data_IF_671023298962
#
_entry.id   IF_671023298962
#
_cell.length_a   1.000
_cell.length_b   1.000
_cell.length_c   1.000
_cell.angle_alpha   90.00
_cell.angle_beta   90.00
_cell.angle_gamma   90.00
#
_symmetry.space_group_name_H-M   'P 1'
#
loop_
_entity.id
_entity.type
_entity.pdbx_description
1 polymer ?
#
# COMPACT_ATOMS: atom_id res chain seq x y z
N UNK A 1 14.79 -11.03 -21.27
CA UNK A 1 14.98 -11.61 -20.42
C UNK A 1 14.83 -11.15 -18.90
N UNK A 2 13.93 -10.78 -18.25
CA UNK A 2 14.44 -9.96 -17.02
C UNK A 2 14.75 -11.10 -15.69
N UNK A 3 15.97 -11.56 -15.81
CA UNK A 3 16.83 -12.36 -15.05
C UNK A 3 17.23 -11.36 -13.38
N UNK A 4 16.73 -11.74 -12.29
CA UNK A 4 17.21 -11.39 -11.22
C UNK A 4 18.55 -11.69 -10.58
N UNK A 5 19.54 -10.74 -10.34
CA UNK A 5 20.98 -11.60 -10.15
C UNK A 5 20.86 -11.55 -8.54
N UNK A 6 20.93 -13.05 -8.09
CA UNK A 6 20.64 -13.52 -6.41
C UNK A 6 20.02 -14.18 -6.65
N UNK A 7 20.04 -15.71 -5.77
CA UNK A 7 18.22 -15.92 -5.16
C UNK A 7 18.09 -15.54 -3.67
N UNK A 8 17.37 -14.67 -4.29
CA UNK A 8 16.64 -13.92 -3.42
C UNK A 8 14.70 -14.49 -3.55
N UNK A 9 15.28 -15.70 -3.16
CA UNK A 9 13.90 -16.26 -2.77
C UNK A 9 13.01 -15.44 -1.14
N UNK A 10 12.26 -14.75 -1.51
CA UNK A 10 11.57 -14.26 0.04
C UNK A 10 11.08 -15.30 0.87
N UNK A 11 12.20 -15.29 1.93
CA UNK A 11 11.54 -16.18 3.15
C UNK A 11 10.20 -16.50 3.11
N UNK A 12 9.64 -17.34 2.97
CA UNK A 12 8.16 -17.07 3.64
C UNK A 12 7.86 -16.35 4.85
N UNK A 13 8.54 -16.29 5.91
CA UNK A 13 9.14 -15.08 6.98
C UNK A 13 8.91 -14.17 6.34
N UNK A 14 9.29 -12.90 5.56
CA UNK A 14 8.31 -11.60 5.10
C UNK A 14 6.80 -11.77 4.52
N UNK A 15 6.50 -12.92 4.01
CA UNK A 15 5.02 -13.05 3.27
C UNK A 15 4.45 -12.91 5.06
N UNK A 16 4.32 -13.73 6.03
CA UNK A 16 4.10 -14.25 7.02
C UNK A 16 3.96 -12.54 7.99
N UNK A 17 5.40 -12.32 7.43
CA UNK A 17 5.40 -10.61 8.63
C UNK A 17 4.19 -9.43 7.83
N UNK A 18 4.52 -9.40 7.03
CA UNK A 18 3.40 -8.50 5.87
C UNK A 18 2.14 -9.04 5.68
N UNK A 19 2.02 -10.16 5.84
CA UNK A 19 0.75 -10.45 6.05
C UNK A 19 0.06 -10.11 7.92
N UNK A 20 0.60 -10.42 8.60
CA UNK A 20 0.25 -10.12 10.14
C UNK A 20 0.13 -8.57 10.14
N UNK A 21 1.09 -7.79 9.68
CA UNK A 21 1.20 -6.49 9.60
C UNK A 21 -0.32 -5.83 9.41
N UNK A 22 -0.55 -6.65 8.05
CA UNK A 22 -1.31 -5.71 7.62
C UNK A 22 -2.69 -6.10 7.91
N UNK A 23 -3.03 -7.60 8.74
CA UNK A 23 -4.16 -8.17 9.43
C UNK A 23 -3.87 -7.32 10.79
N UNK A 24 -3.01 -6.52 11.50
CA UNK A 24 -3.11 -5.91 12.69
C UNK A 24 -3.88 -4.64 12.16
N UNK A 25 -3.43 -3.90 11.36
CA UNK A 25 -4.50 -2.40 10.60
C UNK A 25 -5.76 -3.18 10.74
N UNK A 26 -6.10 -4.31 10.39
CA UNK A 26 -7.63 -4.76 10.28
C UNK A 26 -8.53 -4.80 11.32
N UNK A 27 -7.43 -5.50 12.14
CA UNK A 27 -7.96 -5.54 13.69
C UNK A 27 -8.28 -4.10 14.16
N UNK A 28 -7.26 -3.79 14.33
CA UNK A 28 -7.41 -2.27 14.75
C UNK A 28 -8.82 -1.51 14.44
N UNK A 29 -8.70 -1.66 13.14
CA UNK A 29 -10.14 -0.66 12.50
C UNK A 29 -11.58 -1.43 12.92
N UNK A 30 -11.26 -2.90 12.78
CA UNK A 30 -12.73 -3.78 13.06
C UNK A 30 -12.85 -3.43 14.58
N UNK A 31 -11.97 -3.25 15.86
CA UNK A 31 -12.28 -3.07 17.34
C UNK A 31 -12.71 -1.47 17.47
N UNK A 32 -12.20 -0.46 16.53
CA UNK A 32 -12.24 1.00 16.80
C UNK A 32 -14.02 0.89 15.95
N UNK A 33 -14.76 0.17 14.86
CA UNK A 33 -15.79 -0.13 14.94
C UNK A 33 -16.36 -1.04 15.47
N UNK A 34 -16.47 -1.47 16.64
CA UNK A 34 -17.21 -2.49 17.55
C UNK A 34 -17.62 -3.51 17.17
N UNK A 35 -17.06 -4.40 16.10
CA UNK A 35 -17.39 -5.28 15.17
C UNK A 35 -17.02 -6.69 16.37
N UNK A 36 -17.94 -7.65 16.23
CA UNK A 36 -17.31 -9.31 16.91
C UNK A 36 -15.98 -9.70 16.48
N UNK A 37 -16.31 -11.04 17.15
CA UNK A 37 -15.05 -12.00 16.66
C UNK A 37 -15.00 -12.19 15.65
N UNK A 38 -15.91 -12.22 14.94
CA UNK A 38 -16.04 -13.36 13.52
C UNK A 38 -15.70 -11.65 12.58
N UNK A 39 -16.26 -10.53 12.96
CA UNK A 39 -16.29 -9.68 12.06
C UNK A 39 -14.57 -9.05 11.94
N UNK A 40 -13.72 -8.93 13.47
CA UNK A 40 -12.81 -9.05 13.53
C UNK A 40 -11.94 -10.09 12.56
N UNK A 41 -11.92 -11.16 12.37
CA UNK A 41 -11.06 -12.11 11.93
C UNK A 41 -11.45 -12.43 10.09
N UNK A 42 -12.86 -11.57 10.12
CA UNK A 42 -12.96 -11.48 8.55
C UNK A 42 -12.32 -10.38 8.01
N UNK A 43 -12.57 -9.59 8.53
CA UNK A 43 -11.51 -7.80 8.22
C UNK A 43 -10.23 -8.11 8.45
N UNK A 44 -9.33 -8.76 9.72
CA UNK A 44 -7.80 -8.56 9.33
C UNK A 44 -7.50 -9.84 8.32
N UNK A 45 -8.58 -11.28 8.09
CA UNK A 45 -8.07 -11.66 7.15
C UNK A 45 -7.89 -10.83 5.28
N UNK A 46 -9.17 -10.14 5.15
CA UNK A 46 -9.21 -9.29 3.90
C UNK A 46 -7.78 -8.18 4.16
N UNK A 47 -7.86 -7.35 4.77
CA UNK A 47 -6.62 -6.84 5.43
C UNK A 47 -5.44 -7.48 4.75
N UNK A 48 -5.17 -8.43 5.72
CA UNK A 48 -3.87 -8.80 5.89
C UNK A 48 -3.51 -9.93 4.47
N UNK A 49 -4.75 -10.63 4.19
CA UNK A 49 -4.35 -11.88 2.98
C UNK A 49 -5.01 -10.74 1.30
N UNK A 50 -5.23 -9.88 1.37
CA UNK A 50 -6.48 -9.57 0.18
C UNK A 50 -5.22 -9.14 -0.71
N UNK A 51 -4.59 -8.09 -0.99
CA UNK A 51 -3.46 -8.14 -1.80
C UNK A 51 -2.49 -8.84 -2.55
N UNK A 52 -2.03 -10.30 -1.47
CA UNK A 52 -1.79 -11.24 -1.77
C UNK A 52 -2.99 -12.31 -2.69
N UNK A 53 -4.40 -12.23 -2.64
CA UNK A 53 -5.53 -12.67 -3.04
C UNK A 53 -5.32 -12.29 -4.23
N UNK A 54 -5.76 -10.71 -4.73
CA UNK A 54 -5.38 -9.58 -5.45
C UNK A 54 -4.85 -10.41 -6.64
N UNK A 55 -3.59 -10.37 -6.09
CA UNK A 55 -2.20 -10.76 -6.98
C UNK A 55 -1.98 -12.00 -7.58
N UNK A 56 -2.51 -13.07 -7.00
CA UNK A 56 -1.93 -14.78 -7.13
C UNK A 56 -3.08 -15.14 -8.05
N UNK A 57 -4.35 -14.61 -7.47
CA UNK A 57 -5.82 -14.96 -7.89
C UNK A 57 -6.49 -14.39 -9.26
N UNK A 58 -6.05 -13.23 -9.34
CA UNK A 58 -6.49 -11.96 -10.33
C UNK A 58 -5.64 -12.11 -11.67
N UNK A 59 -4.83 -11.41 -11.31
CA UNK A 59 -3.44 -10.91 -11.93
C UNK A 59 -2.22 -12.17 -12.80
N UNK A 60 -1.53 -13.09 -11.41
CA UNK A 60 -0.25 -13.63 -11.48
C UNK A 60 -0.83 -15.55 -12.33
N UNK A 61 -2.39 -15.92 -11.85
CA UNK A 61 -3.21 -16.95 -12.09
C UNK A 61 -2.16 -18.37 -12.29
N UNK A 62 -1.21 -18.38 -11.45
CA UNK A 62 -0.38 -19.58 -11.53
C UNK A 62 -0.47 -20.88 -10.64
N UNK A 63 -1.85 -20.86 -9.87
CA UNK A 63 -2.27 -21.96 -9.09
C UNK A 63 -2.80 -21.16 -8.08
N UNK A 64 -3.50 -21.52 -7.17
CA UNK A 64 -4.49 -21.42 -5.47
C UNK A 64 -3.27 -20.34 -5.08
N UNK A 65 -4.06 -19.34 -4.49
CA UNK A 65 -3.14 -18.43 -3.81
C UNK A 65 -2.61 -18.93 -3.10
N UNK A 66 -1.16 -18.11 -2.86
CA UNK A 66 0.04 -19.04 -1.89
C UNK A 66 -0.89 -18.72 -0.36
N UNK A 67 -1.54 -17.83 -0.02
CA UNK A 67 -2.11 -17.47 1.07
C UNK A 67 -3.02 -18.99 1.53
N UNK A 68 -3.93 -19.78 0.59
CA UNK A 68 -4.43 -21.14 0.86
C UNK A 68 -3.85 -21.95 0.61
N UNK A 69 -2.24 -22.06 0.10
CA UNK A 69 -1.80 -22.73 0.09
C UNK A 69 -1.05 -23.57 1.48
N UNK A 70 -0.66 -22.57 2.51
CA UNK A 70 0.26 -22.19 3.68
C UNK A 70 -0.82 -22.08 4.89
N UNK A 71 -0.99 -23.11 5.53
CA UNK A 71 -1.69 -22.94 6.65
C UNK A 71 -1.23 -21.87 7.70
N UNK A 72 0.19 -21.29 7.62
CA UNK A 72 0.57 -20.94 8.29
C UNK A 72 0.25 -18.81 8.50
N UNK A 73 0.29 -18.69 7.14
CA UNK A 73 -0.60 -17.77 6.79
C UNK A 73 -1.96 -17.16 7.87
N UNK A 74 -2.52 -18.37 7.90
CA UNK A 74 -3.52 -18.42 8.78
C UNK A 74 -3.37 -17.95 9.89
N UNK A 75 -2.51 -19.01 10.64
CA UNK A 75 -1.83 -18.42 12.02
C UNK A 75 -1.26 -17.05 12.04
N UNK A 76 -0.85 -16.21 11.09
CA UNK A 76 -0.23 -15.31 11.51
C UNK A 76 -1.31 -14.54 11.52
N UNK A 77 -2.30 -14.55 10.51
CA UNK A 77 -3.47 -13.39 11.07
C UNK A 77 -4.61 -13.53 12.08
N UNK A 78 -4.58 -14.62 12.56
CA UNK A 78 -5.09 -15.40 14.18
C UNK A 78 -4.25 -14.82 15.23
N UNK A 79 -2.61 -14.73 14.87
CA UNK A 79 -1.96 -13.81 15.72
C UNK A 79 -1.92 -12.33 15.74
N UNK A 80 -2.14 -11.94 14.72
CA UNK A 80 -2.59 -10.74 14.79
C UNK A 80 -3.57 -10.31 15.30
N UNK A 81 -4.90 -10.87 15.63
CA UNK A 81 -5.80 -11.00 16.01
C UNK A 81 -5.59 -10.96 17.58
N UNK A 82 -4.96 -12.11 18.19
CA UNK A 82 -4.92 -11.91 19.34
C UNK A 82 -4.14 -11.32 20.09
N UNK A 83 -2.70 -10.19 19.29
CA UNK A 83 -2.19 -9.32 19.74
C UNK A 83 -2.76 -8.15 20.05
N UNK A 84 -3.74 -8.13 18.65
CA UNK A 84 -4.38 -6.54 18.32
C UNK A 84 -5.89 -6.25 19.91
N UNK A 85 -5.99 -7.58 20.19
CA UNK A 85 -7.26 -7.31 21.04
C UNK A 85 -6.67 -6.99 22.02
N UNK A 86 -5.61 -8.50 22.47
CA UNK A 86 -4.94 -8.10 24.03
C UNK A 86 -4.66 -6.83 24.38
N UNK A 87 -4.07 -6.19 23.60
CA UNK A 87 -3.06 -4.89 23.39
C UNK A 87 -4.12 -3.84 22.66
N UNK A 88 -5.37 -3.99 22.80
CA UNK A 88 -6.05 -2.96 22.34
C UNK A 88 -6.16 -1.84 22.92
N UNK A 89 -6.17 -1.48 24.21
CA UNK A 89 -6.03 -0.47 24.74
C UNK A 89 -4.76 0.48 24.82
N UNK A 90 -3.25 -0.32 24.19
CA UNK A 90 -2.67 0.23 24.02
C UNK A 90 -2.44 1.01 22.75
N UNK A 91 -2.77 -0.08 22.07
CA UNK A 91 -2.95 -0.01 20.22
C UNK A 91 -3.58 1.38 19.94
N UNK A 92 -5.11 1.40 21.05
CA UNK A 92 -6.12 2.48 20.44
C UNK A 92 -5.57 3.94 20.57
N UNK A 93 -4.60 3.61 21.88
CA UNK A 93 -4.30 5.19 22.16
C UNK A 93 -3.25 5.59 20.67
N UNK A 94 -2.41 4.46 20.14
CA UNK A 94 -1.40 4.79 19.59
C UNK A 94 -1.84 4.28 17.94
N UNK A 95 -2.07 5.67 17.41
CA UNK A 95 -2.51 5.56 15.78
C UNK A 95 -1.20 5.46 15.31
N UNK A 96 -0.23 5.81 16.08
CA UNK A 96 1.07 5.66 15.20
C UNK A 96 1.36 4.03 14.51
N UNK A 97 0.85 2.94 15.77
CA UNK A 97 0.99 1.77 15.33
C UNK A 97 0.10 1.10 14.17
N UNK A 98 -0.74 1.67 13.88
CA UNK A 98 -1.51 1.33 12.60
C UNK A 98 -0.33 2.01 11.66
N UNK A 99 0.23 3.38 11.97
CA UNK A 99 0.95 3.89 10.41
C UNK A 99 1.99 3.08 10.24
N UNK A 100 3.10 3.01 11.62
CA UNK A 100 4.22 1.67 11.46
C UNK A 100 4.04 1.01 10.58
N UNK A 101 3.08 -0.22 10.95
CA UNK A 101 2.79 -1.24 10.54
C UNK A 101 2.25 -1.44 9.14
N UNK A 102 1.32 -0.53 8.78
CA UNK A 102 0.71 -0.02 7.52
C UNK A 102 1.90 0.19 6.62
N UNK A 103 2.78 1.15 6.73
CA UNK A 103 4.15 1.60 6.23
C UNK A 103 5.14 0.94 5.96
N UNK A 104 4.93 -0.04 7.08
CA UNK A 104 6.20 -1.46 6.85
C UNK A 104 5.19 -2.51 5.86
N UNK A 105 4.18 -3.34 6.24
CA UNK A 105 3.66 -3.72 5.51
C UNK A 105 3.56 -3.78 3.94
N UNK A 106 3.15 -2.32 3.51
CA UNK A 106 2.97 -1.89 2.24
C UNK A 106 4.47 -1.50 1.41
N UNK A 107 5.55 -1.37 1.59
CA UNK A 107 6.47 -1.85 1.48
C UNK A 107 7.16 -3.48 1.21
N UNK A 108 6.70 -3.86 2.46
CA UNK A 108 6.96 -5.72 2.16
C UNK A 108 6.12 -5.95 1.17
N UNK A 109 4.89 -6.03 0.91
CA UNK A 109 4.25 -6.37 0.06
C UNK A 109 4.47 -6.01 -1.37
N UNK A 110 4.82 -4.80 -1.45
CA UNK A 110 4.93 -4.08 -2.42
C UNK A 110 6.32 -4.98 -3.66
N UNK A 111 7.61 -5.00 -2.60
CA UNK A 111 8.60 -5.78 -2.77
C UNK A 111 8.49 -7.36 -3.61
N UNK A 112 7.67 -7.99 -2.38
CA UNK A 112 7.26 -9.37 -3.03
C UNK A 112 6.06 -9.94 -4.21
N UNK A 113 5.13 -8.61 -4.06
CA UNK A 113 4.51 -8.57 -5.70
C UNK A 113 5.10 -8.07 -6.54
N UNK A 114 6.01 -7.54 -6.88
CA UNK A 114 7.08 -6.70 -7.73
C UNK A 114 7.85 -8.21 -8.24
N UNK A 115 8.60 -8.75 -7.34
CA UNK A 115 9.14 -9.94 -7.04
C UNK A 115 8.61 -10.91 -7.61
N UNK A 116 7.46 -11.55 -7.48
CA UNK A 116 6.81 -12.73 -8.04
C UNK A 116 6.09 -12.63 -9.08
N UNK A 117 5.45 -10.97 -9.73
CA UNK A 117 5.63 -10.78 -11.17
C UNK A 117 6.33 -10.66 -12.24
N UNK A 118 7.63 -10.59 -11.74
CA UNK A 118 9.08 -10.70 -12.54
C UNK A 118 9.41 -12.16 -12.75
N UNK A 119 8.97 -13.04 -11.15
CA UNK A 119 9.16 -14.62 -11.30
C UNK A 119 8.17 -15.08 -12.48
N UNK A 120 6.63 -14.71 -12.32
CA UNK A 120 5.89 -14.89 -13.42
C UNK A 120 6.19 -14.57 -14.98
N UNK A 121 7.16 -13.92 -15.22
CA UNK A 121 7.19 -13.77 -16.90
C UNK A 121 7.15 -12.48 -16.90
N UNK A 122 6.38 -11.43 -16.21
CA UNK A 122 5.61 -9.99 -16.51
C UNK A 122 6.84 -9.18 -16.40
N UNK A 123 6.72 -8.37 -17.54
CA UNK A 123 7.35 -7.06 -17.97
C UNK A 123 7.55 -6.13 -16.72
N UNK A 124 8.19 -5.16 -17.29
CA UNK A 124 9.07 -4.31 -15.27
C UNK A 124 7.63 -3.48 -15.26
N UNK A 125 6.79 -2.97 -16.29
CA UNK A 125 5.84 -1.89 -15.87
C UNK A 125 4.70 -2.88 -15.41
N UNK A 126 4.04 -4.18 -16.13
CA UNK A 126 3.48 -4.94 -15.43
C UNK A 126 4.10 -5.22 -13.96
N UNK A 127 4.83 -5.81 -13.73
CA UNK A 127 5.38 -6.01 -12.61
C UNK A 127 5.45 -4.79 -11.62
N UNK A 128 5.59 -3.74 -11.78
CA UNK A 128 5.36 -2.44 -11.20
C UNK A 128 3.71 -2.22 -10.59
N UNK A 129 2.79 -2.37 -11.51
CA UNK A 129 1.65 -2.49 -10.92
C UNK A 129 0.90 -3.83 -10.14
N UNK A 130 1.12 -4.90 -10.74
CA UNK A 130 0.60 -5.97 -9.67
C UNK A 130 1.78 -5.74 -8.36
N UNK A 131 2.76 -5.36 -8.18
CA UNK A 131 3.32 -4.69 -6.90
C UNK A 131 3.20 -3.76 -6.05
N UNK A 132 2.35 -2.67 -6.95
CA UNK A 132 1.56 -1.77 -6.40
C UNK A 132 -0.10 -2.57 -5.71
N UNK A 133 -0.47 -2.30 -6.54
CA UNK A 133 -1.86 -3.49 -6.33
C UNK A 133 -1.59 -4.79 -4.68
N UNK A 134 -0.27 -5.24 -5.17
CA UNK A 134 -0.05 -6.26 -3.85
C UNK A 134 0.33 -5.65 -2.39
N UNK A 135 0.70 -4.28 -2.83
CA UNK A 135 0.85 -3.45 -1.55
C UNK A 135 -0.03 -2.80 -1.28
N UNK A 136 -1.44 -2.21 -1.89
CA UNK A 136 -2.26 -1.36 -1.65
C UNK A 136 -3.66 -2.37 -1.20
N UNK A 137 -3.87 -3.26 -2.40
CA UNK A 137 -5.10 -4.21 -1.72
C UNK A 137 -5.57 -4.29 -1.07
N UNK A 138 -4.58 -4.92 0.27
CA UNK A 138 -5.41 -5.15 1.53
C UNK A 138 -5.82 -4.43 2.44
N UNK A 139 -5.18 -3.14 2.21
CA UNK A 139 -5.56 -1.54 2.27
C UNK A 139 -7.30 -1.38 1.98
N UNK A 140 -7.20 -1.56 0.73
CA UNK A 140 -7.96 -1.32 -0.30
C UNK A 140 -9.60 -2.16 -0.05
N UNK A 141 -9.23 -3.20 -0.12
CA UNK A 141 -10.61 -4.20 0.32
C UNK A 141 -10.68 -3.67 1.85
N UNK A 142 -10.06 -3.84 2.56
CA UNK A 142 -10.26 -3.44 4.11
C UNK A 142 -11.43 -1.94 4.12
N UNK A 143 -10.58 -1.15 3.57
CA UNK A 143 -11.63 0.48 3.21
C UNK A 143 -12.97 0.37 3.10
N UNK A 144 -13.21 -0.54 1.55
CA UNK A 144 -14.50 -0.92 0.76
C UNK A 144 -15.63 -1.42 1.72
N UNK A 145 -14.75 -2.56 2.72
CA UNK A 145 -15.84 -3.05 3.59
C UNK A 145 -16.41 -2.93 4.85
N UNK A 146 -15.68 -1.79 5.11
CA UNK A 146 -15.97 -0.99 6.11
C UNK A 146 -16.39 0.16 5.73
N UNK A 147 -17.06 0.56 4.52
CA UNK A 147 -17.92 1.60 4.38
C UNK A 147 -17.26 2.77 4.11
N UNK A 148 -16.10 2.64 3.99
CA UNK A 148 -14.82 4.01 4.16
C UNK A 148 -14.69 4.45 2.79
N UNK A 149 -14.28 5.36 2.56
CA UNK A 149 -13.42 6.00 1.46
C UNK A 149 -11.78 5.43 1.65
N UNK A 150 -11.51 4.45 0.36
CA UNK A 150 -10.29 3.91 0.58
C UNK A 150 -9.40 5.25 0.73
N UNK A 151 -8.08 4.97 1.67
CA UNK A 151 -7.39 5.76 1.96
C UNK A 151 -5.91 6.04 0.63
N UNK A 152 -6.12 5.46 -0.62
CA UNK A 152 -5.59 5.82 -1.82
C UNK A 152 -6.29 6.50 -2.31
N UNK A 153 -7.86 7.02 -2.13
CA UNK A 153 -8.35 8.17 -3.31
C UNK A 153 -7.68 9.48 -2.13
N UNK A 154 -8.00 9.24 -0.91
CA UNK A 154 -7.74 11.03 -0.35
C UNK A 154 -6.22 11.63 -0.74
N UNK A 155 -6.89 12.79 -0.72
CA UNK A 155 -5.69 13.42 -1.20
C UNK A 155 -5.12 14.22 0.38
N UNK A 156 -3.78 13.29 0.35
CA UNK A 156 -3.18 13.65 1.60
C UNK A 156 -1.89 12.50 2.41
N UNK A 157 -1.40 11.62 2.12
CA UNK A 157 -1.02 10.48 2.41
C UNK A 157 0.06 10.18 1.79
N UNK A 158 0.58 10.13 0.28
CA UNK A 158 1.32 10.01 -0.34
C UNK A 158 1.67 8.25 -0.57
N UNK A 159 0.24 7.72 -0.04
CA UNK A 159 0.57 6.36 0.08
C UNK A 159 0.75 5.36 -1.55
N UNK A 160 0.05 5.66 -2.24
CA UNK A 160 0.12 4.89 -3.60
C UNK A 160 1.66 5.58 -4.38
N UNK A 161 1.73 6.67 -4.17
CA UNK A 161 3.13 7.38 -4.43
C UNK A 161 3.82 6.48 -3.38
N UNK A 162 3.91 6.90 -2.65
CA UNK A 162 5.42 6.11 -1.64
C UNK A 162 5.53 4.41 -1.77
N UNK A 163 4.63 3.78 -2.37
CA UNK A 163 3.97 2.41 -2.55
C UNK A 163 4.70 2.03 -4.19
N UNK A 164 4.64 3.27 -5.11
CA UNK A 164 4.74 2.79 -6.29
C UNK A 164 6.27 3.69 -6.48
N UNK A 165 6.74 4.34 -5.96
CA UNK A 165 8.64 4.62 -5.99
C UNK A 165 8.80 3.68 -5.31
N UNK A 166 8.93 3.21 -4.31
CA UNK A 166 9.54 1.65 -3.36
C UNK A 166 9.53 0.62 -4.50
N UNK A 167 8.34 -0.22 -5.10
CA UNK A 167 8.25 -1.27 -6.44
C UNK A 167 9.15 -0.77 -7.20
N UNK A 168 9.04 0.78 -7.81
CA UNK A 168 9.84 1.03 -8.97
C UNK A 168 11.28 0.89 -8.87
N UNK A 169 11.41 1.65 -7.64
CA UNK A 169 13.03 1.57 -7.09
C UNK A 169 13.46 0.02 -7.10
N UNK A 170 12.69 -0.76 -6.35
CA UNK A 170 13.29 -2.13 -6.09
C UNK A 170 13.50 -2.62 -7.57
N UNK A 171 12.48 -2.44 -8.54
CA UNK A 171 12.57 -3.12 -9.83
C UNK A 171 13.98 -2.95 -10.73
N UNK A 172 14.22 -1.41 -10.22
CA UNK A 172 15.39 -0.50 -11.52
C UNK A 172 16.53 -1.57 -10.46
N UNK A 173 16.90 -1.38 -9.14
CA UNK A 173 17.96 -1.53 -8.46
C UNK A 173 18.24 -3.72 -8.59
N UNK A 174 17.13 -4.12 -9.00
CA UNK A 174 16.89 -5.57 -8.95
C UNK A 174 17.14 -5.89 -10.65
N UNK A 175 16.99 -5.39 -11.34
CA UNK A 175 16.47 -5.42 -13.03
C UNK A 175 17.82 -5.08 -13.95
N UNK A 176 17.46 -3.85 -13.38
CA UNK A 176 18.37 -2.70 -14.55
C UNK A 176 19.94 -2.34 -14.10
N UNK A 177 19.98 -2.28 -12.84
CA UNK A 177 21.82 -1.90 -12.06
C UNK A 177 21.98 -3.39 -11.91
N UNK A 178 21.15 -4.97 -11.77
CA UNK A 178 21.67 -6.29 -11.39
C UNK A 178 22.26 -6.01 -9.64
N UNK A 179 21.89 -5.39 -9.12
CA UNK A 179 22.08 -5.12 -7.35
C UNK A 179 21.46 -6.68 -7.08
N UNK A 180 22.14 -6.90 -5.76
CA UNK A 180 21.78 -8.21 -5.49
C UNK A 180 20.22 -7.98 -5.00
N UNK A 181 19.10 -8.74 -5.26
CA UNK A 181 17.43 -8.75 -4.77
C UNK A 181 17.47 -8.16 -3.53
N UNK A 182 17.99 -8.67 -2.42
CA UNK A 182 17.89 -8.41 -1.39
C UNK A 182 17.96 -7.38 -0.58
N UNK A 183 19.34 -6.77 -1.11
CA UNK A 183 19.99 -5.57 -0.91
C UNK A 183 18.77 -4.35 -1.56
N UNK A 184 18.26 -4.76 -2.68
CA UNK A 184 17.36 -3.79 -3.77
C UNK A 184 15.84 -3.94 -2.20
N UNK A 185 15.69 -5.16 -2.26
CA UNK A 185 14.23 -5.33 -1.70
C UNK A 185 14.48 -4.10 -0.09
N UNK A 186 15.33 -4.26 0.74
CA UNK A 186 15.97 -3.40 2.15
C UNK A 186 15.63 -2.11 1.90
N UNK A 187 16.68 -1.60 0.55
CA UNK A 187 16.60 -0.18 0.09
C UNK A 187 14.79 0.21 -0.02
N UNK A 188 14.23 -0.35 -1.05
CA UNK A 188 12.74 0.09 -1.29
C UNK A 188 11.82 -0.27 -0.11
N UNK A 189 12.06 -1.47 0.75
CA UNK A 189 11.15 -1.01 1.90
C UNK A 189 11.60 0.24 2.93
N UNK A 190 12.83 0.37 2.94
CA UNK A 190 13.39 1.34 3.56
C UNK A 190 12.63 3.19 3.52
N UNK A 191 12.83 3.02 1.87
CA UNK A 191 12.35 4.34 1.35
C UNK A 191 10.92 4.00 1.58
N UNK A 192 9.74 3.15 1.41
CA UNK A 192 8.99 2.96 1.56
C UNK A 192 8.39 3.84 3.24
N UNK A 193 9.15 3.09 3.76
CA UNK A 193 9.10 3.17 5.14
C UNK A 193 8.83 4.81 5.58
N UNK A 194 10.55 4.93 5.70
CA UNK A 194 10.97 6.26 6.33
C UNK A 194 10.30 7.19 5.69
N UNK A 195 9.40 7.63 4.43
CA UNK A 195 9.06 7.93 3.47
C UNK A 195 7.31 8.32 3.94
N UNK A 196 7.01 7.36 4.33
CA UNK A 196 5.85 7.34 5.13
C UNK A 196 5.63 7.81 6.17
N UNK A 197 6.54 7.78 7.41
CA UNK A 197 6.82 8.12 8.27
C UNK A 197 7.16 9.56 8.39
N UNK A 198 7.79 10.02 7.74
CA UNK A 198 7.87 11.68 7.12
C UNK A 198 6.45 12.20 6.87
N UNK A 199 6.26 11.89 5.62
CA UNK A 199 4.65 12.27 5.65
C UNK A 199 3.85 12.49 6.37
N UNK A 200 3.95 11.17 7.59
CA UNK A 200 3.14 11.62 8.42
C UNK A 200 3.58 12.67 9.67
N UNK A 201 4.54 12.29 9.68
CA UNK A 201 5.24 13.31 11.17
C UNK A 201 5.20 15.08 10.30
N UNK A 202 5.32 15.16 8.92
CA UNK A 202 5.15 16.12 8.31
C UNK A 202 3.85 17.13 7.74
N UNK A 203 3.15 15.86 8.16
CA UNK A 203 1.55 16.15 7.40
C UNK A 203 1.42 16.56 6.02
N UNK A 204 2.11 15.48 5.40
CA UNK A 204 2.34 16.13 3.85
C UNK A 204 1.39 15.71 2.91
N UNK A 205 0.44 16.49 2.75
CA UNK A 205 -0.86 16.42 1.83
C UNK A 205 -0.77 16.67 0.48
N UNK A 206 -1.33 15.61 -0.63
CA UNK A 206 -1.42 16.22 -2.10
C UNK A 206 -2.78 16.86 -1.94
N UNK A 207 -2.70 17.90 -2.81
CA UNK A 207 -3.72 18.64 -2.59
C UNK A 207 -4.94 17.95 -4.03
N UNK A 208 -5.97 18.24 -3.72
CA UNK A 208 -7.02 17.62 -4.66
C UNK A 208 -7.21 18.40 -6.26
N UNK A 209 -7.33 17.97 -7.24
CA UNK A 209 -7.02 18.04 -8.58
C UNK A 209 -7.74 19.70 -9.13
N UNK A 210 -9.22 19.90 -8.16
CA UNK A 210 -9.85 21.08 -8.33
C UNK A 210 -8.77 22.11 -7.49
N UNK A 211 -7.99 21.79 -6.98
CA UNK A 211 -7.74 23.17 -6.17
C UNK A 211 -6.82 23.43 -7.47
N UNK A 212 -6.25 22.78 -8.42
CA UNK A 212 -5.29 23.43 -9.34
C UNK A 212 -6.32 23.98 -10.48
N UNK A 213 -7.38 23.41 -10.50
CA UNK A 213 -8.40 24.35 -11.65
C UNK A 213 -8.86 25.41 -11.09
N UNK A 214 -9.12 25.36 -10.10
CA UNK A 214 -9.46 27.08 -9.33
C UNK A 214 -8.44 28.16 -9.86
N UNK A 215 -7.07 27.81 -9.47
CA UNK A 215 -5.87 28.71 -9.31
C UNK A 215 -5.77 29.37 -10.85
N UNK A 216 -6.12 28.49 -11.46
CA UNK A 216 -5.89 28.47 -13.19
C UNK A 216 -7.61 29.41 -13.61
N UNK A 217 -7.96 28.88 -12.79
CA UNK A 217 -9.65 29.84 -13.58
C UNK A 217 -9.68 31.61 -12.85
N UNK A 218 -8.85 31.23 -11.72
CA UNK A 218 -9.04 32.97 -11.22
C UNK A 218 -7.89 33.58 -12.15
N UNK A 219 -6.81 32.88 -12.49
CA UNK A 219 -5.53 33.04 -13.08
C UNK A 219 -6.33 33.83 -14.77
N UNK A 220 -6.90 33.12 -15.10
CA UNK A 220 -8.14 33.27 -16.41
C UNK A 220 -8.84 34.26 -16.23
N UNK A 221 -9.69 34.35 -15.52
CA UNK A 221 -10.79 35.48 -15.05
C UNK A 221 -10.26 36.68 -14.59
N UNK A 222 -8.77 37.10 -13.84
CA UNK A 222 -8.12 38.21 -13.75
C UNK A 222 -7.00 38.70 -15.22
N UNK A 223 -6.78 37.74 -15.88
CA UNK A 223 -5.93 37.90 -17.55
C UNK A 223 -7.74 38.72 -18.63
N UNK A 224 -8.83 37.69 -18.61
CA UNK A 224 -9.43 38.13 -19.10
C UNK A 224 -10.33 39.50 -18.79
N UNK A 225 -10.50 40.13 -17.79
CA UNK A 225 -10.73 41.19 -16.77
C UNK A 225 -9.96 42.59 -17.21
N UNK A 226 -8.63 41.95 -17.54
CA UNK A 226 -7.54 42.86 -18.15
C UNK A 226 -7.54 42.99 -19.27
N UNK A 227 -7.79 41.96 -20.21
CA UNK A 227 -7.44 42.19 -21.45
C UNK A 227 -8.98 42.96 -22.19
N UNK A 228 -10.31 42.76 -21.53
CA UNK A 228 -11.51 43.60 -21.89
C UNK A 228 -11.65 44.91 -21.66
N UNK A 229 -11.68 45.81 -23.27
CA UNK A 229 -11.53 47.03 -23.13
C UNK A 229 -13.02 47.53 -22.38
N UNK A 230 -12.46 48.49 -21.67
CA UNK A 230 -13.25 49.40 -21.01
C UNK A 230 -14.59 49.98 -21.97
N UNK A 231 -15.45 49.57 -22.08
CA UNK A 231 -16.61 50.21 -22.81
C UNK A 231 -16.77 52.29 -22.54
N UNK A 232 -16.16 52.88 -23.13
CA UNK A 232 -17.55 54.43 -22.46
C UNK A 232 -18.41 53.83 -22.81
N UNK A 233 -19.25 54.01 -21.36
CA UNK A 233 -20.47 54.68 -20.67
C UNK A 233 -20.61 56.23 -21.47
N UNK A 234 -21.76 55.98 -22.74
CA UNK A 234 -22.58 57.30 -23.20
C UNK A 234 -23.51 58.00 -22.51
#
# INVERSE_FOLDING_TARGET
MNELVGQFEFPLAYNLLATFLFALTGVILATKRQYDIIGVIILATVAGAGGGLIRDGIFLQQGPPLFLQDNRFLVAILLAVVVGTVFYHLVKKWDGVFFVADALGLGIYGVIGAQMSINAGLGFISAVLVGLISATGGGLLRDILTKKEPVIFFPGQYYAAAALAGVTLFLFLATVLKINAQIAAWVAIGLVFFFRLAAMKFDLSTKPLAAFADVNRTKFLTFYDFVKPKRKSK
#
